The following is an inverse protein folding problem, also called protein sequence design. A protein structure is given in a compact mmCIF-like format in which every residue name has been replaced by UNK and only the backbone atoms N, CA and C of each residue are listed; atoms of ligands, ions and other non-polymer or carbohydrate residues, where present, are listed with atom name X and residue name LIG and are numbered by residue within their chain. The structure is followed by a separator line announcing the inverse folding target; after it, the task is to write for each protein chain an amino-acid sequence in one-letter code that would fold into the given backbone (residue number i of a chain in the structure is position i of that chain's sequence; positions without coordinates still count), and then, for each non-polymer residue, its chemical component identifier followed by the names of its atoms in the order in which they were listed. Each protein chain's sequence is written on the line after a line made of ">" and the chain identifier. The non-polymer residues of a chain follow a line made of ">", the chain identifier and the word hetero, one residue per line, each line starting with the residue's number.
data_IF_579263332425
#
_entry.id   IF_579263332425
#
_cell.length_a   1.000
_cell.length_b   1.000
_cell.length_c   1.000
_cell.angle_alpha   90.00
_cell.angle_beta   90.00
_cell.angle_gamma   90.00
#
_symmetry.space_group_name_H-M   'P 1'
#
loop_
_entity.id
_entity.type
_entity.pdbx_description
1 polymer ?
#
# COMPACT_ATOMS: atom_id res chain seq x y z
N UNK A 1 36.32 -19.89 -43.65
CA UNK A 1 35.57 -20.91 -44.24
C UNK A 1 34.36 -20.24 -43.62
N UNK A 2 33.57 -19.24 -44.70
CA UNK A 2 32.91 -19.42 -45.95
C UNK A 2 31.35 -19.10 -45.27
N UNK A 3 30.98 -17.96 -46.06
CA UNK A 3 29.59 -17.66 -46.00
C UNK A 3 28.17 -18.41 -46.42
N UNK A 4 26.73 -17.74 -46.08
CA UNK A 4 25.85 -17.86 -46.94
C UNK A 4 25.13 -17.06 -46.22
N UNK A 5 24.64 -15.58 -45.89
CA UNK A 5 23.60 -14.88 -47.35
C UNK A 5 22.70 -15.64 -48.09
N UNK A 6 21.50 -15.36 -47.95
CA UNK A 6 20.44 -15.34 -48.85
C UNK A 6 18.95 -14.53 -48.72
N UNK A 7 18.92 -13.92 -49.90
CA UNK A 7 18.05 -12.67 -49.45
C UNK A 7 15.77 -12.49 -49.16
N UNK A 8 15.98 -11.01 -49.20
CA UNK A 8 14.44 -10.22 -49.40
C UNK A 8 13.64 -10.46 -50.09
N UNK A 9 12.04 -10.26 -50.11
CA UNK A 9 11.43 -9.73 -50.66
C UNK A 9 10.09 -8.82 -50.35
N UNK A 10 10.24 -7.75 -50.76
CA UNK A 10 9.53 -6.62 -50.16
C UNK A 10 8.65 -6.27 -51.60
N UNK A 11 7.14 -6.16 -51.07
CA UNK A 11 6.07 -4.57 -50.99
C UNK A 11 5.26 -4.48 -50.61
N UNK A 12 4.72 -3.42 -49.94
CA UNK A 12 4.33 -1.89 -50.28
C UNK A 12 2.84 -1.46 -50.78
N UNK A 13 2.56 -0.81 -50.15
CA UNK A 13 0.96 -0.22 -50.58
C UNK A 13 -0.49 -1.24 -50.53
N UNK A 14 -1.60 -0.39 -50.15
CA UNK A 14 -2.12 0.82 -50.12
C UNK A 14 -2.85 1.97 -48.90
N UNK A 15 -2.80 2.96 -48.75
CA UNK A 15 -3.78 4.15 -48.30
C UNK A 15 -5.26 4.61 -49.35
N UNK A 16 -6.23 4.09 -48.91
CA UNK A 16 -7.26 4.60 -48.98
C UNK A 16 -8.41 4.46 -47.56
N UNK A 17 -8.98 5.20 -47.09
CA UNK A 17 -9.83 6.46 -47.46
C UNK A 17 -10.58 6.41 -45.88
N UNK A 18 -10.58 8.25 -45.91
CA UNK A 18 -11.56 8.60 -44.71
C UNK A 18 -12.51 8.99 -45.30
N UNK A 19 -13.98 8.37 -44.68
CA UNK A 19 -14.97 8.78 -45.09
C UNK A 19 -15.89 8.47 -43.68
N UNK A 20 -17.23 9.69 -43.30
CA UNK A 20 -18.01 9.90 -42.44
C UNK A 20 -19.23 9.90 -42.91
N UNK A 21 -20.36 9.40 -42.80
CA UNK A 21 -21.60 9.23 -43.00
C UNK A 21 -22.52 8.47 -42.80
N UNK A 22 -23.94 8.37 -42.42
CA UNK A 22 -25.23 8.34 -42.54
C UNK A 22 -25.81 6.45 -42.51
N UNK A 23 -27.13 5.79 -41.49
CA UNK A 23 -27.19 4.85 -41.19
C UNK A 23 -28.64 4.81 -41.73
N UNK A 24 -29.49 3.89 -42.37
CA UNK A 24 -29.79 3.03 -41.41
C UNK A 24 -30.13 1.21 -41.74
N UNK A 25 -29.98 0.05 -40.57
CA UNK A 25 -30.51 -0.83 -40.22
C UNK A 25 -29.86 -1.82 -41.07
N UNK A 26 -30.02 -3.37 -41.00
CA UNK A 26 -30.71 -4.01 -39.66
C UNK A 26 -30.08 -5.32 -38.86
N UNK A 27 -29.99 -5.60 -38.14
CA UNK A 27 -30.03 -6.74 -37.33
C UNK A 27 -28.24 -7.39 -37.49
N UNK A 28 -27.66 -7.50 -37.12
CA UNK A 28 -26.50 -8.87 -36.92
C UNK A 28 -25.32 -8.54 -35.82
N UNK A 29 -25.31 -8.71 -34.44
CA UNK A 29 -24.48 -8.57 -33.38
C UNK A 29 -23.72 -8.96 -33.75
N UNK A 30 -22.53 -8.99 -34.14
CA UNK A 30 -21.03 -9.75 -33.95
C UNK A 30 -20.71 -9.48 -32.95
N UNK A 31 -20.57 -10.29 -31.85
CA UNK A 31 -19.54 -10.57 -30.30
C UNK A 31 -18.60 -9.83 -30.67
N UNK A 32 -17.96 -8.45 -30.23
CA UNK A 32 -16.67 -7.87 -29.69
C UNK A 32 -16.05 -8.78 -29.37
N UNK A 33 -14.87 -9.49 -29.54
CA UNK A 33 -13.63 -10.20 -28.31
C UNK A 33 -13.54 -9.83 -27.82
N UNK A 34 -13.87 -10.90 -26.53
CA UNK A 34 -13.68 -10.26 -25.38
C UNK A 34 -11.86 -10.30 -25.14
N UNK A 35 -11.75 -9.01 -24.33
CA UNK A 35 -10.12 -9.12 -24.43
C UNK A 35 -9.96 -9.91 -23.12
N UNK A 36 -8.53 -10.87 -23.44
CA UNK A 36 -8.34 -11.98 -22.39
C UNK A 36 -8.28 -10.91 -20.85
N UNK A 37 -8.57 -11.83 -19.70
CA UNK A 37 -8.19 -11.18 -18.37
C UNK A 37 -6.74 -10.80 -18.27
N UNK A 38 -6.18 -9.64 -18.43
CA UNK A 38 -5.29 -9.38 -17.93
C UNK A 38 -5.12 -10.14 -16.30
N UNK A 39 -4.30 -11.08 -15.65
CA UNK A 39 -3.84 -11.22 -14.97
C UNK A 39 -3.47 -10.04 -14.24
N UNK A 40 -3.85 -9.21 -13.33
CA UNK A 40 -3.87 -8.75 -12.06
C UNK A 40 -2.81 -9.03 -11.55
N UNK A 41 -1.76 -7.71 -11.48
CA UNK A 41 -0.42 -7.93 -10.60
C UNK A 41 -0.53 -8.08 -9.74
N UNK A 42 0.27 -9.00 -8.60
CA UNK A 42 0.31 -8.89 -7.15
C UNK A 42 0.22 -7.36 -6.29
N UNK A 43 0.02 -6.58 -7.42
CA UNK A 43 0.52 -5.10 -6.94
C UNK A 43 -0.98 -4.29 -7.11
N UNK A 44 -1.74 -4.92 -8.21
CA UNK A 44 -3.23 -4.22 -8.46
C UNK A 44 -3.96 -4.71 -7.39
N UNK A 45 -3.86 -5.11 -6.07
CA UNK A 45 -4.79 -5.49 -4.97
C UNK A 45 -4.01 -4.97 -3.61
N UNK A 46 -3.68 -3.97 -3.82
CA UNK A 46 -3.15 -2.98 -2.72
C UNK A 46 -3.11 -1.55 -3.21
N UNK A 47 -4.26 -0.75 -2.34
CA UNK A 47 -4.36 0.47 -2.36
C UNK A 47 -2.74 1.35 -2.54
N UNK A 48 -2.90 2.71 -3.46
CA UNK A 48 -1.82 3.18 -3.19
C UNK A 48 -1.32 4.19 -2.51
N UNK A 49 -2.69 4.45 -1.72
CA UNK A 49 -2.05 5.43 -0.65
C UNK A 49 -2.16 4.57 0.47
N UNK A 50 -1.95 3.37 0.55
CA UNK A 50 -1.23 2.39 1.67
C UNK A 50 0.32 2.83 2.26
N UNK A 51 0.31 3.01 3.14
CA UNK A 51 1.43 3.05 3.39
C UNK A 51 2.54 2.05 4.41
N UNK A 52 3.40 1.98 4.18
CA UNK A 52 4.31 1.15 5.37
C UNK A 52 3.98 1.31 6.55
N UNK A 53 3.77 -0.08 6.99
CA UNK A 53 4.26 0.49 8.66
C UNK A 53 5.45 0.09 9.26
N UNK A 54 6.12 0.79 10.50
CA UNK A 54 7.46 0.79 10.60
C UNK A 54 7.83 -0.62 11.29
N UNK A 55 8.51 -1.40 10.99
CA UNK A 55 8.81 -2.39 11.30
C UNK A 55 10.60 -3.12 10.74
N UNK A 56 11.31 -3.86 11.57
CA UNK A 56 12.38 -4.40 11.36
C UNK A 56 12.20 -4.82 9.37
N UNK A 57 12.77 -4.63 8.61
CA UNK A 57 12.85 -5.18 7.59
C UNK A 57 13.58 -6.74 7.39
N UNK A 58 12.62 -8.16 7.53
CA UNK A 58 12.57 -8.99 7.53
C UNK A 58 13.32 -9.88 6.61
N UNK A 59 14.06 -10.34 6.26
CA UNK A 59 14.68 -11.12 4.98
C UNK A 59 14.78 -12.58 5.05
N UNK A 60 14.16 -13.75 4.43
CA UNK A 60 14.16 -15.29 5.16
C UNK A 60 13.06 -15.87 5.18
N UNK A 61 12.48 -17.09 5.58
CA UNK A 61 10.97 -17.20 5.28
C UNK A 61 10.10 -17.27 5.77
N UNK A 62 10.30 -16.38 6.57
CA UNK A 62 9.00 -15.63 7.46
C UNK A 62 9.02 -14.54 6.91
N UNK A 63 9.01 -13.84 5.82
CA UNK A 63 9.40 -12.61 5.20
C UNK A 63 7.86 -12.26 5.62
N UNK A 64 7.61 -11.28 5.66
CA UNK A 64 5.72 -10.39 5.79
C UNK A 64 5.81 -8.86 6.09
N UNK A 65 5.29 -8.44 5.24
CA UNK A 65 5.11 -6.86 4.75
C UNK A 65 4.11 -5.83 5.51
N UNK A 66 3.85 -5.35 6.29
CA UNK A 66 2.39 -4.65 6.47
C UNK A 66 2.30 -3.03 6.06
N UNK A 67 1.41 -3.18 5.49
CA UNK A 67 1.16 -1.79 5.23
C UNK A 67 -0.90 -1.08 5.84
N UNK A 68 -0.18 0.06 5.81
CA UNK A 68 -1.87 0.57 6.69
C UNK A 68 -2.24 1.78 5.77
N UNK A 69 -3.81 2.40 6.26
CA UNK A 69 -4.23 2.96 5.74
C UNK A 69 -4.81 4.62 6.63
N UNK A 70 -5.01 5.16 6.77
CA UNK A 70 -5.78 5.79 7.73
C UNK A 70 -7.21 6.47 6.74
N UNK A 71 -8.46 5.73 6.89
CA UNK A 71 -9.81 6.60 6.21
C UNK A 71 -10.18 7.91 6.63
N UNK A 72 -9.23 8.49 7.58
CA UNK A 72 -9.78 9.72 7.49
C UNK A 72 -8.53 10.24 8.73
N UNK A 73 -8.52 11.77 8.60
CA UNK A 73 -7.76 12.28 9.92
C UNK A 73 -8.50 11.95 11.30
N UNK A 74 -7.05 11.30 12.02
CA UNK A 74 -7.28 11.35 13.44
C UNK A 74 -8.13 12.59 14.58
N UNK A 75 -8.95 12.94 15.15
CA UNK A 75 -9.68 13.55 15.95
C UNK A 75 -9.81 13.14 17.28
N UNK A 76 -10.13 13.62 18.54
CA UNK A 76 -10.11 13.27 19.94
C UNK A 76 -11.86 12.82 19.50
N UNK A 77 -12.03 12.33 20.43
CA UNK A 77 -13.47 11.70 20.68
C UNK A 77 -13.90 11.06 19.66
N UNK A 78 -12.97 11.31 18.13
CA UNK A 78 -13.98 10.17 16.92
C UNK A 78 -13.53 9.03 16.72
N UNK A 79 -13.99 7.92 16.53
CA UNK A 79 -14.02 6.77 16.07
C UNK A 79 -12.81 6.98 14.68
N UNK A 80 -11.55 6.31 14.88
CA UNK A 80 -10.92 6.30 13.50
C UNK A 80 -11.21 4.88 13.04
N UNK A 81 -11.35 4.44 11.56
CA UNK A 81 -11.07 3.15 11.08
C UNK A 81 -9.57 3.51 10.35
N UNK A 82 -9.06 2.06 10.60
CA UNK A 82 -7.51 1.76 10.00
C UNK A 82 -7.51 0.48 9.30
N UNK A 83 -7.46 0.56 7.48
CA UNK A 83 -7.62 -0.35 6.92
C UNK A 83 -5.59 -1.25 7.15
N UNK A 84 -5.78 -2.15 7.67
CA UNK A 84 -4.14 -3.37 7.18
C UNK A 84 -4.18 -4.10 5.87
N UNK A 85 -3.18 -3.91 5.46
CA UNK A 85 -2.57 -5.32 4.69
C UNK A 85 -1.40 -5.76 4.90
N UNK A 86 -1.41 -7.02 5.07
CA UNK A 86 -0.71 -8.00 5.43
C UNK A 86 -0.20 -8.61 4.12
N UNK A 87 1.23 -8.42 3.59
CA UNK A 87 1.37 -9.43 2.15
C UNK A 87 2.79 -10.19 2.88
N UNK A 88 1.77 -11.81 2.12
CA UNK A 88 3.53 -12.56 2.57
C UNK A 88 4.24 -12.32 1.71
N UNK A 89 5.89 -12.57 1.66
CA UNK A 89 6.66 -11.81 0.98
C UNK A 89 7.33 -13.32 0.88
N UNK A 90 7.13 -14.55 1.35
CA UNK A 90 7.89 -15.72 1.69
C UNK A 90 6.72 -16.55 0.49
N UNK A 91 6.87 -17.85 0.05
CA UNK A 91 6.11 -18.55 -0.55
C UNK A 91 5.70 -20.16 0.73
N UNK A 92 6.54 -20.41 1.21
CA UNK A 92 7.11 -20.84 2.66
C UNK A 92 6.00 -21.13 3.82
N UNK A 93 5.16 -19.99 4.02
CA UNK A 93 4.38 -20.06 5.11
C UNK A 93 3.69 -20.74 5.39
N UNK A 94 3.55 -21.64 6.43
CA UNK A 94 2.56 -22.79 6.95
C UNK A 94 0.89 -21.66 7.43
N UNK A 95 1.66 -21.05 8.06
CA UNK A 95 0.55 -20.12 8.87
C UNK A 95 0.71 -18.47 9.62
N UNK A 96 0.12 -17.47 8.83
CA UNK A 96 0.33 -16.29 9.35
C UNK A 96 -1.35 -16.29 10.51
N UNK A 97 -0.75 -15.40 11.59
CA UNK A 97 -2.02 -14.81 12.18
C UNK A 97 -1.21 -13.72 13.05
N UNK A 98 -2.29 -13.14 14.10
CA UNK A 98 -1.51 -11.89 14.77
C UNK A 98 -2.47 -11.04 15.43
N UNK A 99 -2.14 -10.24 16.70
CA UNK A 99 -2.85 -9.23 16.92
C UNK A 99 -2.52 -7.85 17.12
N UNK A 100 -3.22 -6.91 17.56
CA UNK A 100 -3.05 -5.60 17.90
C UNK A 100 -3.15 -5.15 18.97
N UNK A 101 -2.61 -4.20 19.18
CA UNK A 101 -2.07 -3.61 20.95
C UNK A 101 -2.17 -1.98 20.43
N UNK A 102 -2.66 -0.82 21.32
CA UNK A 102 -2.73 0.53 21.32
C UNK A 102 -1.84 0.88 22.63
N UNK A 103 -1.27 2.31 21.89
CA UNK A 103 -0.47 2.67 23.44
C UNK A 103 -1.89 3.82 24.13
N UNK A 104 -1.08 4.11 25.41
CA UNK A 104 -2.33 4.73 26.05
C UNK A 104 -2.63 6.26 25.46
N UNK A 105 -4.10 6.78 25.14
CA UNK A 105 -4.60 7.41 24.65
C UNK A 105 -5.30 7.38 23.40
N UNK A 106 -4.84 5.77 23.15
CA UNK A 106 -6.35 5.39 22.05
C UNK A 106 -6.63 4.08 22.96
N UNK A 107 -8.01 4.24 22.44
CA UNK A 107 -9.05 2.74 22.93
C UNK A 107 -9.35 1.91 21.31
N UNK A 108 -8.96 0.53 21.60
CA UNK A 108 -8.66 -0.16 20.55
C UNK A 108 -10.31 -1.20 21.08
N UNK A 109 -11.39 -0.69 19.61
CA UNK A 109 -12.54 -1.11 19.74
C UNK A 109 -12.87 -2.39 18.92
N UNK A 110 -12.27 -2.22 17.94
CA UNK A 110 -12.61 -3.53 17.25
C UNK A 110 -11.39 -3.71 16.66
N UNK A 111 -11.06 -5.35 16.04
CA UNK A 111 -10.12 -5.60 15.44
C UNK A 111 -8.67 -6.12 16.12
N UNK A 112 -9.08 -6.36 17.66
CA UNK A 112 -7.92 -6.83 18.02
C UNK A 112 -7.18 -8.02 18.04
N UNK A 113 -7.62 -8.74 17.29
CA UNK A 113 -7.19 -10.12 17.12
C UNK A 113 -7.10 -10.36 14.90
N UNK A 114 -5.53 -10.62 14.59
CA UNK A 114 -6.11 -11.03 13.34
C UNK A 114 -5.85 -12.63 12.90
N UNK A 115 -7.07 -12.59 12.09
CA UNK A 115 -7.28 -14.26 12.15
C UNK A 115 -6.23 -15.45 11.47
N UNK A 116 -5.98 -16.47 12.05
CA UNK A 116 -5.24 -17.10 11.12
C UNK A 116 -5.56 -17.55 10.04
N UNK A 117 -3.94 -17.38 8.78
CA UNK A 117 -4.37 -17.79 7.73
C UNK A 117 -3.42 -18.66 7.30
N UNK A 118 -3.84 -20.12 6.98
CA UNK A 118 -3.32 -21.26 6.65
C UNK A 118 -2.81 -21.15 5.12
N UNK A 119 -1.41 -21.46 4.97
CA UNK A 119 -0.58 -21.27 3.96
C UNK A 119 -0.96 -20.00 3.40
N UNK A 120 -0.66 -19.06 3.79
CA UNK A 120 -1.11 -17.95 2.59
C UNK A 120 -0.30 -17.29 1.41
N UNK A 121 -0.57 -17.32 0.46
CA UNK A 121 -0.06 -17.25 -0.99
C UNK A 121 0.81 -15.87 -0.82
N UNK A 122 2.00 -15.52 -1.44
CA UNK A 122 2.80 -15.17 -1.30
C UNK A 122 2.81 -14.25 -2.94
N UNK A 123 2.84 -12.64 -2.05
CA UNK A 123 1.70 -11.69 -2.56
C UNK A 123 0.16 -11.65 -2.23
N UNK A 124 -0.07 -12.70 -1.92
CA UNK A 124 -1.18 -12.40 -1.81
C UNK A 124 -2.08 -11.34 -0.64
N UNK A 125 -2.78 -10.61 -0.81
CA UNK A 125 -2.96 -9.19 0.44
C UNK A 125 -3.98 -9.83 1.54
N UNK A 126 -3.74 -10.06 2.97
CA UNK A 126 -4.74 -10.28 3.61
C UNK A 126 -5.22 -8.72 4.34
N UNK A 127 -6.40 -8.55 4.56
CA UNK A 127 -6.86 -7.57 4.67
C UNK A 127 -7.27 -7.21 6.17
N UNK A 128 -7.21 -6.73 6.86
CA UNK A 128 -7.74 -6.48 8.27
C UNK A 128 -8.04 -5.06 8.82
N UNK A 129 -9.08 -4.94 9.34
CA UNK A 129 -9.65 -3.42 9.45
C UNK A 129 -9.69 -3.51 11.06
N UNK A 130 -9.16 -2.23 11.52
CA UNK A 130 -9.07 -1.74 12.91
C UNK A 130 -9.89 -0.38 13.12
N UNK A 131 -10.97 -0.49 14.42
CA UNK A 131 -11.41 0.46 14.78
C UNK A 131 -10.84 1.03 16.36
N UNK A 132 -10.09 2.23 16.24
CA UNK A 132 -9.63 3.18 17.56
C UNK A 132 -10.04 4.27 17.64
N UNK A 133 -10.21 4.51 19.18
CA UNK A 133 -10.96 5.83 19.92
C UNK A 133 -9.79 6.56 20.53
N UNK A 134 -9.54 7.66 19.42
CA UNK A 134 -8.73 8.47 20.32
C UNK A 134 -9.26 9.04 21.88
N UNK A 135 -8.63 9.24 22.27
CA UNK A 135 -9.43 9.90 24.32
C UNK A 135 -8.22 11.34 24.63
N UNK A 136 -7.48 11.82 23.69
CA UNK A 136 -6.55 12.74 24.11
C UNK A 136 -6.02 12.83 22.47
N UNK A 137 -5.32 14.52 22.46
CA UNK A 137 -4.69 14.94 21.33
C UNK A 137 -2.83 14.56 21.44
N UNK A 138 -2.22 13.95 20.74
CA UNK A 138 -0.47 13.92 21.10
C UNK A 138 -0.01 12.87 19.14
N UNK A 139 0.65 12.25 19.77
CA UNK A 139 1.11 11.09 19.10
C UNK A 139 1.06 9.71 19.53
N UNK A 140 0.81 8.76 19.18
CA UNK A 140 0.41 7.91 19.65
C UNK A 140 0.93 6.58 18.87
N UNK A 141 0.85 5.23 19.18
CA UNK A 141 1.08 4.15 18.58
C UNK A 141 0.51 2.79 18.66
N UNK A 142 -0.51 2.13 17.44
CA UNK A 142 -0.72 1.30 17.19
C UNK A 142 0.57 0.22 16.55
N UNK A 143 0.37 -1.22 17.56
CA UNK A 143 1.40 -2.21 16.96
C UNK A 143 0.42 -3.07 16.87
N UNK A 144 1.18 -4.06 15.58
CA UNK A 144 0.80 -5.05 14.97
C UNK A 144 1.52 -6.09 14.94
N UNK A 145 1.49 -7.08 16.09
CA UNK A 145 2.21 -8.35 16.16
C UNK A 145 1.88 -9.26 15.29
N UNK A 146 2.91 -9.80 14.02
CA UNK A 146 2.24 -10.80 13.15
C UNK A 146 2.95 -11.66 13.32
N UNK A 147 2.69 -12.79 13.94
CA UNK A 147 3.16 -14.11 13.92
C UNK A 147 3.18 -15.11 12.73
N UNK A 148 4.30 -15.47 12.56
CA UNK A 148 4.38 -16.59 10.84
C UNK A 148 5.04 -18.15 11.85
N UNK A 149 4.29 -18.93 10.93
CA UNK A 149 4.71 -20.58 10.98
C UNK A 149 5.46 -20.85 9.78
N UNK A 150 6.92 -21.17 9.65
CA UNK A 150 7.18 -21.49 8.63
C UNK A 150 8.12 -22.60 8.88
N UNK A 151 8.26 -24.42 8.58
CA UNK A 151 8.99 -25.40 8.69
C UNK A 151 9.31 -25.64 9.71
N UNK A 152 7.86 -26.04 10.46
CA UNK A 152 8.34 -26.08 12.29
C UNK A 152 8.51 -25.28 12.73
N UNK A 153 8.78 -23.76 12.68
CA UNK A 153 9.45 -22.93 13.37
C UNK A 153 8.56 -21.74 12.91
N UNK A 154 8.57 -20.90 14.17
CA UNK A 154 7.61 -19.67 14.68
C UNK A 154 8.45 -18.60 15.31
N UNK A 155 7.85 -17.32 14.02
CA UNK A 155 8.55 -16.28 14.19
C UNK A 155 7.60 -15.45 14.35
N UNK A 156 7.65 -13.95 15.17
CA UNK A 156 7.04 -12.31 15.52
C UNK A 156 8.06 -11.61 14.96
N UNK A 157 6.90 -10.56 14.93
CA UNK A 157 7.50 -9.26 14.40
C UNK A 157 6.31 -8.35 14.30
N UNK A 158 7.22 -7.09 15.55
CA UNK A 158 5.99 -6.07 15.79
C UNK A 158 5.95 -4.78 14.12
N UNK A 159 5.16 -4.80 14.22
CA UNK A 159 4.87 -3.36 13.19
C UNK A 159 4.08 -2.63 13.67
N UNK A 160 5.08 -1.23 13.40
CA UNK A 160 4.45 0.00 14.46
C UNK A 160 3.45 1.00 13.19
N UNK A 161 1.94 1.79 13.80
CA UNK A 161 1.76 2.43 12.64
C UNK A 161 1.63 4.05 13.78
N UNK A 162 1.92 4.97 13.25
CA UNK A 162 1.85 6.23 14.07
C UNK A 162 0.67 6.66 13.68
N UNK A 163 -0.31 7.45 15.06
CA UNK A 163 -1.78 8.08 14.42
C UNK A 163 -1.28 9.46 15.22
N UNK A 164 -1.21 10.46 14.56
CA UNK A 164 -1.22 12.01 14.87
C UNK A 164 -2.60 11.98 15.37
N UNK A 165 -3.41 12.69 16.31
CA UNK A 165 -4.43 12.63 16.65
C UNK A 165 -4.00 14.58 16.97
N UNK A 166 -5.55 15.41 16.03
CA UNK A 166 -5.92 16.69 16.21
C UNK A 166 -4.47 17.54 15.54
N UNK A 167 -4.35 18.21 15.75
CA UNK A 167 -3.13 19.31 15.32
C UNK A 167 -1.52 18.87 15.19
N UNK A 168 -1.49 17.29 16.11
CA UNK A 168 -0.07 17.07 16.27
C UNK A 168 0.66 18.28 16.80
N UNK A 169 2.30 18.17 17.28
CA UNK A 169 3.05 19.16 17.85
C UNK A 169 3.00 20.10 16.61
N UNK A 170 2.78 21.87 17.35
CA UNK A 170 3.41 22.53 16.48
C UNK A 170 4.99 22.49 16.36
N UNK A 171 5.50 22.52 14.83
CA UNK A 171 6.94 22.23 14.20
C UNK A 171 7.26 23.54 14.74
N UNK A 172 8.26 23.91 15.18
CA UNK A 172 8.75 24.79 15.53
C UNK A 172 9.43 25.57 14.06
N UNK A 173 8.70 26.94 13.81
CA UNK A 173 9.54 27.41 12.88
C UNK A 173 11.09 27.99 13.04
N UNK A 174 11.49 27.43 12.31
CA UNK A 174 12.99 28.30 12.69
C UNK A 174 12.91 29.65 12.34
N UNK A 175 13.23 30.33 13.08
CA UNK A 175 12.85 31.95 12.85
C UNK A 175 14.42 32.32 12.52
N UNK A 176 14.39 32.71 11.09
CA UNK A 176 15.30 33.42 10.45
C UNK A 176 15.84 34.89 10.86
N UNK A 177 16.13 35.18 11.80
CA UNK A 177 16.64 36.52 12.20
C UNK A 177 17.39 37.20 11.57
N UNK A 178 17.10 37.64 10.17
CA UNK A 178 17.88 38.66 9.56
C UNK A 178 18.39 39.67 10.39
N UNK A 179 19.48 39.45 11.38
CA UNK A 179 20.28 40.81 12.02
C UNK A 179 20.45 41.46 11.14
N UNK A 180 19.73 42.80 10.66
CA UNK A 180 19.68 44.21 10.45
C UNK A 180 21.15 44.00 10.38
N UNK A 181 22.12 44.13 9.44
CA UNK A 181 23.81 44.95 9.91
C UNK A 181 23.23 46.76 10.06
N UNK A 182 22.76 47.26 11.27
CA UNK A 182 22.71 48.30 11.90
C UNK A 182 23.92 49.36 10.89
N UNK A 183 24.08 49.87 10.43
CA UNK A 183 25.22 51.06 10.02
C UNK A 183 25.68 51.65 10.84
N UNK A 184 27.01 51.99 11.34
CA UNK A 184 27.07 53.32 12.40
C UNK A 184 27.20 54.36 11.90
N UNK A 185 26.98 55.56 13.04
CA UNK A 185 27.53 56.68 12.32
C UNK A 185 28.44 57.49 12.36
N UNK A 186 28.99 58.05 11.22
CA UNK A 186 29.79 58.81 10.94
C UNK A 186 30.70 60.12 11.75
N UNK A 187 31.74 59.84 11.53
CA UNK A 187 32.48 61.06 12.83
C UNK A 187 33.18 61.78 11.79
#
# INVERSE_FOLDING_TARGET
>A
MRSALGPALAATVMLVGCGSGETPGIAGGAAKPAAAPRNAQPGDVVSPDMVSAVGGARIGPASVQVKFELRERPDVAQPLDIDLVILPASSSLDRLYGRVEVADGLQLTEGAQIAPTDRPAQGAPIRHSIRVLPTRDGIFTVNAVVSVDSAGQSWSQTFSIPIIVGAGPAVPVKSSSAAARTRPPAR
#
